data_IF_189967039733
#
_entry.id   IF_189967039733
#
_cell.length_a   1.000
_cell.length_b   1.000
_cell.length_c   1.000
_cell.angle_alpha   90.00
_cell.angle_beta   90.00
_cell.angle_gamma   90.00
#
_symmetry.space_group_name_H-M   'P 1'
#
loop_
_entity.id
_entity.type
_entity.pdbx_description
1 polymer ?
2 polymer ?
#
# COMPACT_ATOMS: atom_id res chain seq x y z
N UNK A 23 -49.68 -14.81 -16.41
CA UNK A 23 -48.62 -15.79 -16.21
C UNK A 23 -47.24 -15.13 -16.14
N UNK A 24 -47.19 -13.80 -16.17
CA UNK A 24 -45.94 -13.05 -16.12
C UNK A 24 -46.11 -11.89 -15.14
N UNK A 25 -45.16 -11.74 -14.23
CA UNK A 25 -45.17 -10.64 -13.28
C UNK A 25 -43.72 -10.26 -12.96
N UNK A 26 -43.57 -9.15 -12.26
CA UNK A 26 -42.26 -8.63 -11.87
C UNK A 26 -41.95 -9.06 -10.44
N UNK A 27 -40.75 -9.59 -10.24
CA UNK A 27 -40.35 -10.08 -8.92
C UNK A 27 -40.34 -8.93 -7.92
N UNK A 28 -40.47 -9.29 -6.64
CA UNK A 28 -40.37 -8.33 -5.56
C UNK A 28 -38.98 -8.27 -4.94
N UNK A 29 -38.09 -9.21 -5.28
CA UNK A 29 -36.73 -9.20 -4.77
C UNK A 29 -35.87 -8.29 -5.63
N UNK A 30 -35.31 -7.25 -5.01
CA UNK A 30 -34.46 -6.29 -5.71
C UNK A 30 -33.02 -6.76 -5.59
N UNK A 31 -32.48 -7.28 -6.68
CA UNK A 31 -31.13 -7.80 -6.73
C UNK A 31 -30.27 -6.96 -7.66
N UNK A 32 -28.97 -7.07 -7.46
CA UNK A 32 -27.97 -6.37 -8.29
C UNK A 32 -27.11 -7.39 -9.02
N UNK A 33 -27.18 -7.48 -10.36
CA UNK A 33 -26.33 -8.44 -11.07
C UNK A 33 -24.85 -8.09 -11.06
N UNK A 34 -24.47 -6.91 -10.57
CA UNK A 34 -23.09 -6.48 -10.51
C UNK A 34 -22.39 -6.88 -9.22
N UNK A 35 -23.02 -7.73 -8.39
CA UNK A 35 -22.49 -8.03 -7.07
C UNK A 35 -21.07 -8.61 -7.16
N UNK A 36 -20.92 -9.73 -7.88
CA UNK A 36 -19.62 -10.38 -7.96
C UNK A 36 -18.61 -9.53 -8.72
N UNK A 37 -19.07 -8.83 -9.76
CA UNK A 37 -18.16 -8.04 -10.59
C UNK A 37 -17.52 -6.92 -9.79
N UNK A 38 -18.29 -6.27 -8.92
CA UNK A 38 -17.84 -5.09 -8.20
C UNK A 38 -17.15 -5.40 -6.88
N UNK A 39 -17.05 -6.67 -6.50
CA UNK A 39 -16.43 -7.02 -5.22
C UNK A 39 -15.00 -6.49 -5.14
N UNK A 40 -14.25 -6.57 -6.24
CA UNK A 40 -12.86 -6.12 -6.21
C UNK A 40 -12.75 -4.61 -6.07
N UNK A 41 -13.83 -3.88 -6.30
CA UNK A 41 -13.81 -2.43 -6.12
C UNK A 41 -14.29 -1.99 -4.75
N UNK A 42 -14.64 -2.93 -3.87
CA UNK A 42 -14.93 -2.63 -2.47
C UNK A 42 -13.59 -2.53 -1.73
N UNK A 43 -12.87 -1.44 -2.04
CA UNK A 43 -11.51 -1.27 -1.53
C UNK A 43 -11.48 -1.39 -0.01
N UNK A 44 -12.51 -0.87 0.66
CA UNK A 44 -12.56 -0.99 2.12
C UNK A 44 -12.57 -2.45 2.55
N UNK A 45 -13.20 -3.33 1.76
CA UNK A 45 -13.31 -4.74 2.12
C UNK A 45 -12.14 -5.56 1.58
N UNK A 46 -11.74 -5.32 0.33
CA UNK A 46 -10.69 -6.13 -0.29
C UNK A 46 -9.29 -5.61 0.01
N UNK A 47 -9.11 -4.29 0.07
CA UNK A 47 -7.81 -3.69 0.40
C UNK A 47 -7.67 -3.51 1.91
N UNK A 48 -8.64 -2.87 2.55
CA UNK A 48 -8.75 -2.81 4.00
C UNK A 48 -7.57 -2.08 4.65
N UNK A 49 -7.04 -1.05 3.98
CA UNK A 49 -5.95 -0.26 4.52
C UNK A 49 -5.79 0.98 3.67
N UNK A 50 -4.81 1.82 4.05
CA UNK A 50 -4.54 3.02 3.29
C UNK A 50 -4.00 2.71 1.91
N UNK A 51 -4.24 3.63 0.98
CA UNK A 51 -3.83 3.49 -0.41
C UNK A 51 -2.70 4.45 -0.75
N UNK A 52 -2.94 5.75 -0.62
CA UNK A 52 -1.88 6.74 -0.85
C UNK A 52 -0.72 6.50 0.10
N UNK A 53 -1.00 6.46 1.40
CA UNK A 53 -0.01 6.16 2.42
C UNK A 53 -0.52 4.95 3.20
N UNK A 54 0.12 3.80 3.01
CA UNK A 54 -0.33 2.54 3.59
C UNK A 54 0.43 2.26 4.88
N UNK A 55 -0.28 2.35 6.00
CA UNK A 55 0.26 2.03 7.32
C UNK A 55 -0.81 1.32 8.14
N UNK A 56 -1.36 0.24 7.58
CA UNK A 56 -2.52 -0.39 8.16
C UNK A 56 -2.24 -1.23 9.39
N UNK A 57 -1.02 -1.75 9.52
CA UNK A 57 -0.67 -2.65 10.61
C UNK A 57 0.46 -2.06 11.43
N UNK A 58 0.40 -2.30 12.74
CA UNK A 58 1.45 -1.91 13.66
C UNK A 58 2.28 -3.14 14.01
N UNK A 59 3.58 -2.95 14.19
CA UNK A 59 4.49 -4.04 14.47
C UNK A 59 5.54 -3.59 15.48
N UNK A 60 5.81 -4.46 16.46
CA UNK A 60 6.85 -4.23 17.45
C UNK A 60 8.02 -5.15 17.18
N UNK A 61 9.23 -4.65 17.38
CA UNK A 61 10.46 -5.39 17.14
C UNK A 61 11.38 -5.15 18.33
N UNK A 62 11.54 -6.17 19.18
CA UNK A 62 12.40 -6.08 20.36
C UNK A 62 12.06 -4.84 21.18
N UNK A 63 10.77 -4.69 21.48
CA UNK A 63 10.27 -3.54 22.25
C UNK A 63 10.59 -2.23 21.54
N UNK A 64 10.06 -2.11 20.32
CA UNK A 64 10.23 -0.90 19.51
C UNK A 64 9.05 -0.83 18.55
N UNK A 65 8.09 0.04 18.86
CA UNK A 65 6.89 0.15 18.05
C UNK A 65 7.20 0.64 16.64
N UNK A 66 6.48 0.09 15.66
CA UNK A 66 6.58 0.53 14.28
C UNK A 66 5.19 0.53 13.64
N UNK A 67 5.10 1.18 12.47
CA UNK A 67 3.92 1.13 11.62
C UNK A 67 4.35 0.71 10.23
N UNK A 68 3.71 -0.32 9.69
CA UNK A 68 4.11 -0.87 8.40
C UNK A 68 2.89 -1.00 7.48
N UNK A 69 3.06 -0.95 6.17
CA UNK A 69 1.92 -1.12 5.27
C UNK A 69 1.26 -2.48 5.48
N UNK A 70 -0.02 -2.55 5.12
CA UNK A 70 -0.78 -3.77 5.30
C UNK A 70 -1.80 -4.04 4.20
N UNK A 71 -1.95 -3.15 3.22
CA UNK A 71 -2.95 -3.33 2.18
C UNK A 71 -2.87 -4.67 1.48
N UNK A 72 -4.03 -5.25 1.17
CA UNK A 72 -4.09 -6.58 0.56
C UNK A 72 -4.15 -6.54 -0.96
N UNK A 73 -4.18 -5.35 -1.57
CA UNK A 73 -4.21 -5.23 -3.02
C UNK A 73 -3.01 -4.45 -3.53
N UNK A 74 -2.46 -4.79 -4.69
CA UNK A 74 -1.33 -4.03 -5.21
C UNK A 74 -1.74 -2.62 -5.60
N UNK A 75 -0.76 -1.72 -5.60
CA UNK A 75 -0.94 -0.33 -6.02
C UNK A 75 -0.10 -0.13 -7.27
N UNK A 76 -0.75 -0.13 -8.43
CA UNK A 76 -0.03 -0.03 -9.70
C UNK A 76 0.34 1.43 -9.98
N UNK A 77 1.60 1.65 -10.36
CA UNK A 77 2.06 2.97 -10.73
C UNK A 77 2.52 3.84 -9.58
N UNK A 78 2.61 3.29 -8.37
CA UNK A 78 2.96 4.07 -7.19
C UNK A 78 4.46 4.00 -6.93
N UNK A 79 5.02 5.12 -6.46
CA UNK A 79 6.41 5.19 -6.08
C UNK A 79 6.59 6.28 -5.04
N UNK A 80 7.84 6.51 -4.66
CA UNK A 80 8.20 7.51 -3.68
C UNK A 80 9.09 8.54 -4.36
N UNK A 81 8.69 9.81 -4.29
CA UNK A 81 9.45 10.91 -4.87
C UNK A 81 10.21 11.61 -3.76
N UNK A 82 11.53 11.75 -3.93
CA UNK A 82 12.40 12.35 -2.92
C UNK A 82 12.70 13.78 -3.34
N UNK A 83 12.27 14.74 -2.52
CA UNK A 83 12.51 16.15 -2.80
C UNK A 83 13.98 16.49 -2.59
N UNK A 84 14.48 17.39 -3.44
CA UNK A 84 15.86 17.85 -3.39
C UNK A 84 16.82 16.67 -3.55
N UNK A 85 16.44 15.69 -4.36
CA UNK A 85 17.28 14.53 -4.62
C UNK A 85 17.07 14.07 -6.06
N UNK A 86 18.05 13.33 -6.56
CA UNK A 86 18.04 12.83 -7.94
C UNK A 86 18.41 11.36 -7.97
N UNK A 87 17.95 10.60 -6.97
CA UNK A 87 18.19 9.17 -6.88
C UNK A 87 16.85 8.48 -6.73
N UNK A 88 16.63 7.43 -7.52
CA UNK A 88 15.40 6.67 -7.42
C UNK A 88 15.28 6.00 -6.06
N UNK A 89 14.08 6.04 -5.49
CA UNK A 89 13.85 5.41 -4.20
C UNK A 89 14.03 3.90 -4.25
N UNK A 90 14.15 3.31 -5.43
CA UNK A 90 14.37 1.87 -5.56
C UNK A 90 15.84 1.49 -5.38
N UNK A 91 16.77 2.43 -5.38
CA UNK A 91 18.15 2.06 -5.15
C UNK A 91 18.41 1.86 -3.66
N UNK A 92 19.43 1.08 -3.30
CA UNK A 92 19.62 0.73 -1.89
C UNK A 92 19.88 1.96 -1.03
N UNK A 93 19.65 1.78 0.28
CA UNK A 93 19.97 2.83 1.23
C UNK A 93 21.48 3.02 1.30
N UNK A 94 21.89 4.22 1.71
CA UNK A 94 23.30 4.48 1.90
C UNK A 94 23.88 3.49 2.92
N UNK A 95 25.05 2.95 2.59
CA UNK A 95 25.72 1.97 3.44
C UNK A 95 27.18 2.35 3.61
N UNK A 96 27.63 2.36 4.87
CA UNK A 96 29.02 2.63 5.16
C UNK A 96 29.45 4.03 4.83
N UNK A 97 30.23 4.18 3.75
CA UNK A 97 30.84 5.46 3.40
C UNK A 97 30.11 6.17 2.26
N UNK A 98 28.83 5.87 2.07
CA UNK A 98 28.00 6.62 1.13
C UNK A 98 27.31 7.77 1.87
N UNK A 99 26.82 8.74 1.10
CA UNK A 99 26.08 9.85 1.67
C UNK A 99 24.63 9.45 1.87
N UNK A 100 24.02 9.99 2.93
CA UNK A 100 22.61 9.70 3.20
C UNK A 100 21.74 10.13 2.02
N UNK A 101 21.91 11.38 1.57
CA UNK A 101 21.15 11.85 0.41
C UNK A 101 21.33 10.93 -0.79
N UNK A 102 22.51 10.31 -0.92
CA UNK A 102 22.72 9.30 -1.94
C UNK A 102 22.06 7.99 -1.52
N UNK A 103 21.63 7.23 -2.50
CA UNK A 103 20.91 5.99 -2.24
C UNK A 103 19.43 6.23 -1.96
N UNK A 104 18.67 5.14 -2.04
CA UNK A 104 17.23 5.23 -1.94
C UNK A 104 16.64 4.53 -0.74
N UNK A 105 15.51 3.86 -0.95
CA UNK A 105 14.76 3.19 0.12
C UNK A 105 14.98 1.68 0.16
N UNK A 106 15.65 1.11 -0.84
CA UNK A 106 15.67 -0.34 -1.01
C UNK A 106 16.65 -0.99 -0.04
N UNK A 107 16.54 -2.31 0.07
CA UNK A 107 17.37 -3.07 0.99
C UNK A 107 18.83 -3.02 0.54
N UNK A 108 19.77 -3.02 1.49
CA UNK A 108 21.19 -2.94 1.11
C UNK A 108 21.58 -4.09 0.20
N UNK A 109 22.02 -3.73 -1.01
CA UNK A 109 22.45 -4.71 -2.01
C UNK A 109 23.94 -4.99 -1.78
N UNK A 110 24.22 -5.76 -0.72
CA UNK A 110 25.57 -6.18 -0.42
C UNK A 110 25.90 -7.57 -0.93
N UNK A 111 24.89 -8.44 -1.06
CA UNK A 111 25.06 -9.76 -1.64
C UNK A 111 24.31 -9.93 -2.95
N UNK A 112 23.44 -8.98 -3.33
CA UNK A 112 22.62 -9.08 -4.52
C UNK A 112 21.82 -10.38 -4.56
N UNK A 113 21.58 -10.97 -3.38
CA UNK A 113 20.80 -12.18 -3.25
C UNK A 113 19.51 -11.98 -2.46
N UNK A 114 19.42 -10.95 -1.63
CA UNK A 114 18.17 -10.60 -0.96
C UNK A 114 17.37 -9.62 -1.80
N UNK A 115 18.03 -8.66 -2.44
CA UNK A 115 17.38 -7.65 -3.25
C UNK A 115 18.42 -6.79 -3.96
N UNK A 116 18.19 -6.40 -5.22
CA UNK A 116 17.06 -6.76 -6.08
C UNK A 116 17.12 -8.21 -6.54
N UNK A 117 16.00 -8.74 -7.03
CA UNK A 117 15.91 -10.12 -7.49
C UNK A 117 15.05 -10.15 -8.76
N UNK A 118 15.62 -10.64 -9.84
CA UNK A 118 14.89 -10.75 -11.10
C UNK A 118 13.92 -11.93 -11.05
N UNK A 119 12.95 -11.90 -11.97
CA UNK A 119 11.96 -12.98 -12.02
C UNK A 119 12.64 -14.32 -12.28
N UNK A 120 13.66 -14.34 -13.13
CA UNK A 120 14.38 -15.59 -13.40
C UNK A 120 15.05 -16.11 -12.14
N UNK A 121 15.68 -15.23 -11.37
CA UNK A 121 16.31 -15.64 -10.12
C UNK A 121 15.28 -16.09 -9.09
N UNK A 122 14.08 -15.50 -9.12
CA UNK A 122 13.03 -15.90 -8.19
C UNK A 122 12.52 -17.30 -8.53
N UNK A 123 12.22 -17.56 -9.80
CA UNK A 123 11.76 -18.88 -10.20
C UNK A 123 12.85 -19.93 -9.98
N UNK A 124 14.11 -19.53 -10.07
CA UNK A 124 15.20 -20.48 -9.88
C UNK A 124 15.41 -20.80 -8.40
N UNK A 125 15.38 -19.79 -7.54
CA UNK A 125 15.57 -20.04 -6.12
C UNK A 125 14.46 -20.89 -5.51
N UNK A 126 13.28 -20.90 -6.12
CA UNK A 126 12.14 -21.66 -5.62
C UNK A 126 11.70 -22.72 -6.60
N UNK A 127 12.63 -23.25 -7.40
CA UNK A 127 12.26 -24.25 -8.39
C UNK A 127 11.70 -25.51 -7.76
N UNK A 128 12.03 -25.78 -6.49
CA UNK A 128 11.55 -26.97 -5.80
C UNK A 128 10.30 -26.72 -4.97
N UNK A 129 10.00 -25.47 -4.62
CA UNK A 129 8.80 -25.15 -3.86
C UNK A 129 7.62 -25.13 -4.84
N UNK A 130 6.93 -26.27 -4.93
CA UNK A 130 5.83 -26.41 -5.88
C UNK A 130 4.76 -25.35 -5.61
N UNK A 131 4.42 -25.14 -4.33
CA UNK A 131 3.35 -24.22 -4.01
C UNK A 131 3.69 -22.77 -4.35
N UNK A 132 4.97 -22.45 -4.55
CA UNK A 132 5.37 -21.10 -4.94
C UNK A 132 5.55 -20.95 -6.44
N UNK A 133 5.87 -22.02 -7.16
CA UNK A 133 5.98 -21.95 -8.61
C UNK A 133 4.63 -21.83 -9.29
N UNK A 134 3.54 -21.77 -8.54
CA UNK A 134 2.20 -21.52 -9.07
C UNK A 134 1.75 -20.08 -8.87
N UNK A 135 2.56 -19.26 -8.19
CA UNK A 135 2.24 -17.86 -7.99
C UNK A 135 2.56 -17.05 -9.23
N UNK A 136 1.77 -16.01 -9.48
CA UNK A 136 2.06 -15.09 -10.57
C UNK A 136 3.28 -14.25 -10.22
N UNK A 137 3.82 -13.56 -11.23
CA UNK A 137 5.05 -12.80 -11.05
C UNK A 137 4.97 -11.87 -9.84
N UNK A 138 3.91 -11.07 -9.76
CA UNK A 138 3.78 -10.12 -8.65
C UNK A 138 3.64 -10.87 -7.34
N UNK A 139 2.85 -11.94 -7.32
CA UNK A 139 2.68 -12.70 -6.08
C UNK A 139 3.98 -13.36 -5.65
N UNK A 140 4.80 -13.81 -6.61
CA UNK A 140 6.07 -14.42 -6.27
C UNK A 140 7.03 -13.40 -5.67
N UNK A 141 7.11 -12.21 -6.26
CA UNK A 141 7.93 -11.16 -5.69
C UNK A 141 7.47 -10.81 -4.28
N UNK A 142 6.15 -10.69 -4.09
CA UNK A 142 5.63 -10.36 -2.77
C UNK A 142 5.96 -11.45 -1.76
N UNK A 143 5.71 -12.71 -2.13
CA UNK A 143 6.00 -13.81 -1.23
C UNK A 143 7.47 -13.82 -0.84
N UNK A 144 8.36 -13.56 -1.80
CA UNK A 144 9.79 -13.54 -1.50
C UNK A 144 10.12 -12.44 -0.49
N UNK A 145 9.67 -11.21 -0.77
CA UNK A 145 10.07 -10.08 0.07
C UNK A 145 9.56 -10.20 1.49
N UNK A 146 8.31 -10.61 1.66
CA UNK A 146 7.72 -10.71 2.98
C UNK A 146 8.23 -11.93 3.75
N UNK A 147 8.92 -12.85 3.10
CA UNK A 147 9.46 -14.05 3.74
C UNK A 147 10.92 -13.86 4.13
N UNK A 148 11.21 -12.78 4.85
CA UNK A 148 12.58 -12.49 5.29
C UNK A 148 12.54 -12.05 6.74
N UNK A 149 13.22 -12.81 7.60
CA UNK A 149 13.31 -12.50 9.02
C UNK A 149 14.72 -12.89 9.47
N UNK A 150 15.49 -11.90 9.91
CA UNK A 150 16.81 -12.17 10.46
C UNK A 150 16.67 -12.96 11.75
N UNK A 151 17.51 -13.98 11.90
CA UNK A 151 17.47 -14.81 13.11
C UNK A 151 18.03 -14.04 14.31
N UNK A 152 17.57 -14.42 15.49
CA UNK A 152 17.98 -13.77 16.72
C UNK A 152 17.24 -12.48 17.03
N UNK A 153 16.15 -12.18 16.32
CA UNK A 153 15.40 -10.97 16.53
C UNK A 153 13.92 -11.31 16.67
N UNK A 154 13.20 -10.45 17.39
CA UNK A 154 11.77 -10.68 17.61
C UNK A 154 11.01 -10.65 16.28
N UNK A 155 11.05 -9.52 15.58
CA UNK A 155 10.38 -9.35 14.30
C UNK A 155 9.01 -10.00 14.28
N UNK A 156 8.13 -9.50 15.14
CA UNK A 156 6.77 -10.02 15.28
C UNK A 156 5.89 -9.27 14.29
N UNK A 157 5.74 -9.84 13.10
CA UNK A 157 4.94 -9.32 12.00
C UNK A 157 5.58 -8.09 11.35
N UNK A 158 6.82 -7.75 11.71
CA UNK A 158 7.57 -6.72 10.98
C UNK A 158 8.24 -7.37 9.78
N UNK A 159 7.65 -7.16 8.60
CA UNK A 159 8.18 -7.66 7.35
C UNK A 159 8.28 -6.52 6.35
N UNK A 160 9.22 -6.63 5.44
CA UNK A 160 9.47 -5.53 4.52
C UNK A 160 8.49 -5.56 3.36
N UNK A 161 8.09 -4.40 2.85
CA UNK A 161 7.30 -4.34 1.62
C UNK A 161 8.22 -4.44 0.41
N UNK A 162 7.61 -4.45 -0.77
CA UNK A 162 8.34 -4.65 -2.01
C UNK A 162 7.79 -3.74 -3.09
N UNK A 163 8.56 -3.63 -4.17
CA UNK A 163 8.15 -2.92 -5.37
C UNK A 163 8.58 -3.78 -6.54
N UNK A 164 7.61 -4.27 -7.31
CA UNK A 164 7.88 -5.12 -8.46
C UNK A 164 7.77 -4.27 -9.72
N UNK A 165 8.84 -4.28 -10.52
CA UNK A 165 8.85 -3.60 -11.81
C UNK A 165 8.48 -4.62 -12.88
N UNK A 166 7.29 -4.47 -13.46
CA UNK A 166 6.78 -5.46 -14.41
C UNK A 166 7.50 -5.38 -15.76
N UNK A 167 8.07 -4.22 -16.10
CA UNK A 167 8.80 -4.09 -17.35
C UNK A 167 10.24 -4.57 -17.21
N UNK A 168 10.88 -4.25 -16.09
CA UNK A 168 12.23 -4.73 -15.82
C UNK A 168 12.25 -6.14 -15.26
N UNK A 169 11.12 -6.68 -14.83
CA UNK A 169 11.04 -8.02 -14.27
C UNK A 169 11.96 -8.15 -13.05
N UNK A 170 11.92 -7.14 -12.18
CA UNK A 170 12.78 -7.08 -11.01
C UNK A 170 11.94 -6.90 -9.76
N UNK A 171 12.38 -7.53 -8.67
CA UNK A 171 11.70 -7.47 -7.38
C UNK A 171 12.61 -6.74 -6.41
N UNK A 172 12.11 -5.64 -5.82
CA UNK A 172 12.88 -4.79 -4.94
C UNK A 172 12.28 -4.82 -3.55
N UNK A 173 13.09 -5.19 -2.57
CA UNK A 173 12.70 -5.12 -1.17
C UNK A 173 12.99 -3.72 -0.64
N UNK A 174 12.10 -3.23 0.22
CA UNK A 174 12.19 -1.88 0.77
C UNK A 174 12.71 -1.95 2.19
N UNK A 175 13.85 -1.29 2.44
CA UNK A 175 14.36 -1.17 3.80
C UNK A 175 13.52 -0.20 4.62
N UNK A 176 13.04 0.87 4.00
CA UNK A 176 12.22 1.87 4.64
C UNK A 176 10.75 1.64 4.32
N UNK A 177 9.92 1.56 5.35
CA UNK A 177 8.48 1.44 5.19
C UNK A 177 7.79 2.79 5.15
N UNK A 178 8.47 3.88 5.50
CA UNK A 178 7.88 5.19 5.43
C UNK A 178 7.58 5.56 3.98
N UNK A 179 6.58 6.42 3.80
CA UNK A 179 6.15 6.81 2.46
C UNK A 179 6.07 8.33 2.31
N UNK A 180 5.81 9.04 3.41
CA UNK A 180 5.74 10.50 3.38
C UNK A 180 6.36 11.06 4.65
N UNK A 181 7.25 12.03 4.47
CA UNK A 181 7.88 12.74 5.58
C UNK A 181 7.98 14.22 5.25
N UNK A 182 6.96 14.76 4.58
CA UNK A 182 6.92 16.18 4.27
C UNK A 182 6.69 16.98 5.55
N UNK A 183 6.77 18.31 5.43
CA UNK A 183 6.51 19.20 6.52
C UNK A 183 7.45 20.38 6.57
N UNK A 184 7.12 21.39 7.38
CA UNK A 184 7.99 22.58 7.45
C UNK A 184 9.40 22.28 7.91
N UNK A 185 9.60 21.22 8.69
CA UNK A 185 10.94 20.90 9.19
C UNK A 185 11.76 20.17 8.12
N UNK A 186 11.19 19.11 7.55
CA UNK A 186 11.97 18.23 6.70
C UNK A 186 12.23 18.83 5.32
N UNK A 187 11.31 19.65 4.81
CA UNK A 187 11.45 20.27 3.48
C UNK A 187 11.51 21.79 3.67
N UNK A 188 12.59 22.26 4.31
CA UNK A 188 12.80 23.69 4.48
C UNK A 188 14.28 23.94 4.66
N UNK A 189 14.74 25.17 4.39
CA UNK A 189 16.16 25.51 4.55
C UNK A 189 16.56 25.72 6.01
N UNK A 197 16.68 17.72 3.41
CA UNK A 197 16.62 16.95 4.65
C UNK A 197 15.76 15.70 4.42
N UNK A 198 16.18 14.88 3.45
CA UNK A 198 15.46 13.69 3.00
C UNK A 198 13.95 13.85 3.10
N UNK A 199 13.36 14.63 2.20
CA UNK A 199 11.92 14.76 2.09
C UNK A 199 11.40 13.88 0.97
N UNK A 200 10.28 13.20 1.24
CA UNK A 200 9.71 12.30 0.26
C UNK A 200 8.20 12.30 0.40
N UNK A 201 7.53 11.84 -0.67
CA UNK A 201 6.08 11.82 -0.73
C UNK A 201 5.67 10.78 -1.76
N UNK A 202 4.58 10.03 -1.52
CA UNK A 202 4.12 9.09 -2.55
C UNK A 202 3.42 9.82 -3.69
N UNK A 203 3.64 9.33 -4.90
CA UNK A 203 3.08 9.99 -6.08
C UNK A 203 3.12 9.01 -7.25
N UNK A 204 2.42 9.38 -8.32
CA UNK A 204 2.41 8.63 -9.57
C UNK A 204 2.90 9.53 -10.69
N UNK A 205 3.86 9.03 -11.47
CA UNK A 205 4.34 9.77 -12.63
C UNK A 205 4.83 8.76 -13.67
N UNK A 206 5.28 9.28 -14.82
CA UNK A 206 5.66 8.42 -15.92
C UNK A 206 6.69 7.38 -15.50
N UNK A 207 7.61 7.76 -14.61
CA UNK A 207 8.70 6.88 -14.23
C UNK A 207 8.24 5.68 -13.40
N UNK A 208 7.08 5.77 -12.76
CA UNK A 208 6.59 4.72 -11.88
C UNK A 208 5.48 3.87 -12.52
N UNK A 209 5.05 4.20 -13.74
CA UNK A 209 3.86 3.57 -14.30
C UNK A 209 3.98 2.05 -14.32
N UNK A 210 5.19 1.52 -14.41
CA UNK A 210 5.40 0.07 -14.49
C UNK A 210 5.68 -0.57 -13.14
N UNK A 211 5.62 0.18 -12.05
CA UNK A 211 5.91 -0.34 -10.73
C UNK A 211 4.63 -0.80 -10.04
N UNK A 212 4.79 -1.73 -9.11
CA UNK A 212 3.69 -2.29 -8.35
C UNK A 212 4.09 -2.25 -6.88
N UNK A 213 3.48 -1.35 -6.12
CA UNK A 213 3.75 -1.24 -4.69
C UNK A 213 3.01 -2.36 -3.96
N UNK A 214 3.75 -3.12 -3.15
CA UNK A 214 3.24 -4.33 -2.52
C UNK A 214 3.58 -4.32 -1.04
N UNK A 215 2.57 -4.47 -0.19
CA UNK A 215 2.78 -4.67 1.23
C UNK A 215 2.92 -6.17 1.52
N UNK A 216 3.15 -6.50 2.78
CA UNK A 216 3.36 -7.90 3.16
C UNK A 216 2.09 -8.73 3.09
N UNK A 217 0.92 -8.12 2.87
CA UNK A 217 -0.35 -8.81 2.94
C UNK A 217 -1.07 -8.90 1.59
N UNK A 218 -0.42 -8.53 0.50
CA UNK A 218 -1.10 -8.52 -0.80
C UNK A 218 -1.56 -9.92 -1.14
N UNK A 219 -2.83 -10.03 -1.54
CA UNK A 219 -3.42 -11.31 -1.88
C UNK A 219 -2.69 -11.95 -3.05
N UNK A 220 -2.37 -13.24 -2.93
CA UNK A 220 -1.74 -13.95 -4.04
C UNK A 220 -2.68 -14.07 -5.22
N UNK A 221 -3.99 -14.06 -4.98
CA UNK A 221 -5.01 -14.11 -6.02
C UNK A 221 -5.52 -12.73 -6.37
N UNK A 222 -4.63 -11.72 -6.32
CA UNK A 222 -5.04 -10.35 -6.60
C UNK A 222 -5.61 -10.20 -8.00
N UNK A 223 -5.21 -11.09 -8.93
CA UNK A 223 -5.68 -10.96 -10.30
C UNK A 223 -7.20 -10.97 -10.39
N UNK A 224 -7.87 -11.72 -9.51
CA UNK A 224 -9.32 -11.83 -9.54
C UNK A 224 -10.00 -11.01 -8.46
N UNK A 225 -9.28 -10.61 -7.41
CA UNK A 225 -9.88 -9.95 -6.27
C UNK A 225 -9.56 -8.46 -6.19
N UNK A 226 -8.57 -7.98 -6.92
CA UNK A 226 -8.11 -6.60 -6.79
C UNK A 226 -8.15 -5.87 -8.12
N UNK A 227 -8.34 -4.54 -8.09
CA UNK A 227 -8.38 -3.78 -9.34
C UNK A 227 -7.01 -3.64 -9.96
N UNK A 228 -7.01 -3.52 -11.29
CA UNK A 228 -5.79 -3.22 -12.03
C UNK A 228 -6.11 -2.35 -13.23
N UNK A 229 -6.64 -2.97 -14.29
CA UNK A 229 -6.90 -2.25 -15.52
C UNK A 229 -8.10 -1.32 -15.35
N UNK A 230 -8.08 -0.22 -16.08
CA UNK A 230 -9.20 0.71 -16.09
C UNK A 230 -10.32 0.18 -16.98
N UNK A 231 -11.53 0.64 -16.71
CA UNK A 231 -12.73 0.18 -17.40
C UNK A 231 -13.13 1.26 -18.40
N UNK A 232 -12.88 0.99 -19.68
CA UNK A 232 -13.27 1.91 -20.72
C UNK A 232 -14.74 1.82 -21.06
N UNK A 233 -15.24 2.86 -21.74
CA UNK A 233 -16.65 2.95 -22.09
C UNK A 233 -17.53 2.71 -20.87
N UNK A 234 -17.05 3.09 -19.69
CA UNK A 234 -17.75 2.82 -18.46
C UNK A 234 -17.50 3.95 -17.47
N UNK A 235 -18.41 4.08 -16.50
CA UNK A 235 -18.26 5.00 -15.39
C UNK A 235 -18.97 4.41 -14.19
N UNK A 236 -18.39 4.56 -13.02
CA UNK A 236 -18.99 4.00 -11.81
C UNK A 236 -20.34 4.63 -11.53
N UNK A 237 -21.29 3.81 -11.07
CA UNK A 237 -22.61 4.28 -10.73
C UNK A 237 -23.17 3.59 -9.51
N UNK A 238 -24.45 3.84 -9.21
CA UNK A 238 -25.13 3.22 -8.07
C UNK A 238 -26.35 2.47 -8.58
N UNK A 239 -26.49 1.22 -8.16
CA UNK A 239 -27.60 0.37 -8.54
C UNK A 239 -28.76 0.64 -7.58
N UNK A 240 -29.79 1.32 -8.07
CA UNK A 240 -30.95 1.63 -7.23
C UNK A 240 -31.81 0.38 -7.02
N UNK A 241 -32.39 -0.13 -8.10
CA UNK A 241 -33.30 -1.26 -8.00
C UNK A 241 -33.13 -2.18 -9.22
N UNK A 242 -33.14 -1.59 -10.40
CA UNK A 242 -32.98 -2.35 -11.63
C UNK A 242 -32.16 -1.62 -12.67
N UNK A 243 -31.50 -0.54 -12.27
CA UNK A 243 -30.70 0.24 -13.20
C UNK A 243 -29.55 0.90 -12.46
N UNK A 244 -28.49 1.19 -13.20
CA UNK A 244 -27.31 1.84 -12.65
C UNK A 244 -27.42 3.34 -12.90
N UNK A 245 -27.52 4.12 -11.81
CA UNK A 245 -27.74 5.55 -11.89
C UNK A 245 -26.45 6.32 -11.60
N UNK A 246 -26.44 7.58 -12.02
CA UNK A 246 -25.29 8.43 -11.77
C UNK A 246 -25.13 8.70 -10.28
N UNK A 247 -23.88 8.84 -9.85
CA UNK A 247 -23.55 9.15 -8.46
C UNK A 247 -23.71 10.66 -8.26
N UNK A 248 -24.63 11.10 -7.41
CA UNK A 248 -24.90 12.55 -7.31
C UNK A 248 -23.74 13.35 -6.73
N UNK A 249 -23.24 12.93 -5.56
CA UNK A 249 -22.19 13.68 -4.87
C UNK A 249 -20.83 13.22 -5.38
N UNK A 250 -20.14 14.11 -6.10
CA UNK A 250 -18.78 13.89 -6.55
C UNK A 250 -18.06 15.23 -6.54
N UNK A 251 -16.74 15.20 -6.71
CA UNK A 251 -15.92 16.39 -6.80
C UNK A 251 -15.25 16.41 -8.17
N UNK A 252 -15.51 17.45 -8.95
CA UNK A 252 -14.99 17.59 -10.30
C UNK A 252 -13.63 18.27 -10.29
N UNK A 253 -12.73 17.79 -11.15
CA UNK A 253 -11.37 18.31 -11.23
C UNK A 253 -10.91 18.26 -12.68
N UNK A 254 -10.02 19.17 -13.05
CA UNK A 254 -9.45 19.19 -14.38
C UNK A 254 -8.50 18.00 -14.56
N UNK A 255 -8.62 17.33 -15.70
CA UNK A 255 -7.75 16.21 -16.02
C UNK A 255 -7.55 16.17 -17.53
N UNK A 256 -6.30 16.34 -17.96
CA UNK A 256 -6.01 16.38 -19.40
C UNK A 256 -6.12 15.00 -20.03
N UNK A 257 -5.89 13.94 -19.27
CA UNK A 257 -5.96 12.58 -19.79
C UNK A 257 -6.24 11.64 -18.62
N UNK A 258 -6.35 10.34 -18.93
CA UNK A 258 -6.66 9.36 -17.92
C UNK A 258 -5.57 9.31 -16.84
N UNK A 259 -4.31 9.49 -17.23
CA UNK A 259 -3.22 9.37 -16.27
C UNK A 259 -3.37 10.38 -15.14
N UNK A 260 -3.68 11.64 -15.47
CA UNK A 260 -3.82 12.65 -14.44
C UNK A 260 -5.00 12.34 -13.53
N UNK A 261 -6.13 11.89 -14.10
CA UNK A 261 -7.25 11.48 -13.27
C UNK A 261 -6.86 10.34 -12.34
N UNK A 262 -6.07 9.39 -12.84
CA UNK A 262 -5.54 8.35 -11.96
C UNK A 262 -4.60 8.92 -10.91
N UNK A 263 -3.86 9.99 -11.25
CA UNK A 263 -3.00 10.64 -10.27
C UNK A 263 -3.80 11.45 -9.28
N UNK A 264 -4.89 12.09 -9.74
CA UNK A 264 -5.70 12.91 -8.85
C UNK A 264 -6.40 12.05 -7.80
N UNK A 265 -7.07 10.98 -8.24
CA UNK A 265 -7.75 10.11 -7.29
C UNK A 265 -6.76 9.50 -6.31
N UNK A 266 -5.56 9.15 -6.79
CA UNK A 266 -4.57 8.55 -5.91
C UNK A 266 -4.18 9.50 -4.79
N UNK A 267 -3.99 10.79 -5.10
CA UNK A 267 -3.59 11.75 -4.08
C UNK A 267 -4.69 12.02 -3.07
N UNK A 268 -5.95 11.77 -3.42
CA UNK A 268 -7.08 11.96 -2.53
C UNK A 268 -7.58 10.64 -1.92
N UNK A 269 -6.94 9.53 -2.25
CA UNK A 269 -7.38 8.22 -1.79
C UNK A 269 -7.20 8.10 -0.28
N UNK A 270 -7.62 6.95 0.25
CA UNK A 270 -7.46 6.67 1.67
C UNK A 270 -6.00 6.83 2.07
N UNK A 271 -5.75 7.57 3.14
CA UNK A 271 -4.40 7.85 3.62
C UNK A 271 -4.35 7.55 5.11
N UNK A 272 -3.33 6.80 5.53
CA UNK A 272 -3.11 6.48 6.93
C UNK A 272 -2.14 7.45 7.61
N UNK A 273 -1.75 8.51 6.93
CA UNK A 273 -0.80 9.47 7.48
C UNK A 273 -1.42 10.23 8.65
N UNK A 314 -4.16 8.03 12.28
CA UNK A 314 -4.90 6.80 12.53
C UNK A 314 -5.01 5.99 11.25
N UNK A 315 -5.61 4.81 11.35
CA UNK A 315 -5.76 3.92 10.21
C UNK A 315 -7.03 4.27 9.43
N UNK A 316 -6.92 4.32 8.10
CA UNK A 316 -8.06 4.61 7.24
C UNK A 316 -8.87 3.36 6.91
N UNK A 317 -8.24 2.19 6.91
CA UNK A 317 -8.91 0.93 6.59
C UNK A 317 -9.51 0.93 5.19
N UNK A 318 -8.99 1.78 4.30
CA UNK A 318 -9.44 1.81 2.93
C UNK A 318 -10.56 2.80 2.63
N UNK A 319 -10.95 3.62 3.60
CA UNK A 319 -11.98 4.62 3.39
C UNK A 319 -11.36 5.90 2.85
N UNK A 320 -11.97 6.46 1.83
CA UNK A 320 -11.45 7.66 1.21
C UNK A 320 -11.89 7.76 -0.23
N UNK A 321 -11.52 8.87 -0.85
CA UNK A 321 -11.85 9.13 -2.25
C UNK A 321 -10.98 8.24 -3.13
N UNK A 322 -11.38 6.98 -3.27
CA UNK A 322 -10.60 5.97 -3.96
C UNK A 322 -11.05 5.72 -5.39
N UNK A 323 -12.20 6.24 -5.80
CA UNK A 323 -12.77 5.97 -7.11
C UNK A 323 -12.94 7.27 -7.90
N UNK A 324 -12.92 7.16 -9.22
CA UNK A 324 -13.02 8.33 -10.07
C UNK A 324 -13.56 7.94 -11.44
N UNK A 325 -14.43 8.80 -11.99
CA UNK A 325 -14.93 8.66 -13.35
C UNK A 325 -14.30 9.77 -14.19
N UNK A 326 -13.64 9.38 -15.29
CA UNK A 326 -12.94 10.31 -16.15
C UNK A 326 -13.74 10.54 -17.43
N UNK A 327 -14.16 11.79 -17.63
CA UNK A 327 -14.82 12.20 -18.86
C UNK A 327 -13.73 12.54 -19.86
N UNK A 328 -13.49 11.64 -20.82
CA UNK A 328 -12.44 11.85 -21.79
C UNK A 328 -12.79 12.97 -22.77
N UNK A 329 -14.08 13.19 -23.02
CA UNK A 329 -14.49 14.26 -23.93
C UNK A 329 -14.31 15.62 -23.24
N UNK A 330 -15.08 15.86 -22.18
CA UNK A 330 -14.95 17.10 -21.42
C UNK A 330 -13.62 17.18 -20.67
N UNK A 331 -12.86 16.09 -20.61
CA UNK A 331 -11.58 16.07 -19.90
C UNK A 331 -11.75 16.53 -18.45
N UNK A 332 -12.65 15.84 -17.76
CA UNK A 332 -12.92 16.10 -16.34
C UNK A 332 -12.74 14.80 -15.56
N UNK A 333 -12.47 14.94 -14.27
CA UNK A 333 -12.23 13.82 -13.38
C UNK A 333 -13.11 13.99 -12.15
N UNK A 334 -14.11 13.12 -12.01
CA UNK A 334 -15.08 13.18 -10.93
C UNK A 334 -14.77 12.10 -9.90
N UNK A 335 -14.33 12.52 -8.72
CA UNK A 335 -13.96 11.58 -7.66
C UNK A 335 -15.07 11.51 -6.64
N UNK A 336 -15.11 10.41 -5.90
CA UNK A 336 -16.11 10.20 -4.86
C UNK A 336 -15.56 9.22 -3.84
N UNK A 337 -16.23 9.16 -2.69
CA UNK A 337 -15.78 8.37 -1.55
C UNK A 337 -16.75 7.27 -1.16
N UNK A 338 -17.74 6.96 -2.00
CA UNK A 338 -18.69 5.89 -1.76
C UNK A 338 -18.39 4.73 -2.70
N UNK A 339 -18.41 3.51 -2.18
CA UNK A 339 -18.07 2.36 -3.00
C UNK A 339 -19.09 2.21 -4.13
N UNK A 340 -18.65 1.92 -5.35
CA UNK A 340 -19.60 1.73 -6.45
C UNK A 340 -20.19 0.33 -6.44
N UNK A 341 -21.42 0.25 -6.95
CA UNK A 341 -22.17 -1.00 -6.97
C UNK A 341 -22.54 -1.46 -8.37
N UNK A 342 -22.13 -0.74 -9.41
CA UNK A 342 -22.45 -1.13 -10.79
C UNK A 342 -21.68 -0.19 -11.72
N UNK A 343 -21.81 -0.45 -13.02
CA UNK A 343 -21.19 0.37 -14.05
C UNK A 343 -22.27 0.91 -14.98
N UNK A 344 -22.03 2.12 -15.48
CA UNK A 344 -22.87 2.74 -16.50
C UNK A 344 -22.10 2.72 -17.81
N UNK A 345 -22.71 2.19 -18.86
CA UNK A 345 -22.06 2.07 -20.16
C UNK A 345 -22.15 3.41 -20.88
N UNK A 346 -21.06 4.18 -20.84
CA UNK A 346 -20.97 5.48 -21.49
C UNK A 346 -19.68 5.54 -22.29
N UNK A 347 -19.80 5.74 -23.60
CA UNK A 347 -18.64 5.73 -24.48
C UNK A 347 -17.69 6.88 -24.24
N UNK A 348 -18.05 7.84 -23.39
CA UNK A 348 -17.23 9.02 -23.14
C UNK A 348 -16.48 8.96 -21.82
N UNK A 349 -16.65 7.90 -21.02
CA UNK A 349 -16.10 7.84 -19.68
C UNK A 349 -15.21 6.62 -19.50
N UNK A 350 -14.25 6.74 -18.59
CA UNK A 350 -13.39 5.64 -18.17
C UNK A 350 -13.42 5.61 -16.65
N UNK A 351 -13.67 4.42 -16.08
CA UNK A 351 -13.73 4.25 -14.64
C UNK A 351 -12.35 3.82 -14.13
N UNK A 352 -11.78 4.61 -13.22
CA UNK A 352 -10.46 4.34 -12.66
C UNK A 352 -10.54 4.39 -11.14
N UNK A 353 -9.53 3.81 -10.51
CA UNK A 353 -9.39 3.79 -9.06
C UNK A 353 -7.98 4.20 -8.70
N UNK A 354 -7.76 4.44 -7.40
CA UNK A 354 -6.43 4.82 -6.93
C UNK A 354 -5.45 3.66 -7.07
N UNK A 355 -5.94 2.42 -7.04
CA UNK A 355 -5.09 1.25 -7.18
C UNK A 355 -4.87 0.83 -8.63
N UNK A 356 -5.62 1.39 -9.57
CA UNK A 356 -5.58 0.93 -10.95
C UNK A 356 -4.32 1.42 -11.66
N UNK A 357 -4.01 0.76 -12.77
CA UNK A 357 -2.89 1.17 -13.60
C UNK A 357 -3.13 2.58 -14.14
N UNK A 358 -2.10 3.41 -14.27
CA UNK A 358 -2.32 4.79 -14.75
C UNK A 358 -2.70 4.89 -16.23
N UNK A 359 -2.53 3.82 -17.03
CA UNK A 359 -2.76 3.91 -18.47
C UNK A 359 -3.51 2.71 -19.06
N UNK A 360 -3.38 1.51 -18.50
CA UNK A 360 -4.05 0.35 -19.07
C UNK A 360 -5.55 0.50 -19.00
N UNK A 361 -6.23 0.23 -20.11
CA UNK A 361 -7.67 0.36 -20.22
C UNK A 361 -8.24 -0.90 -20.86
N UNK A 362 -9.34 -1.41 -20.31
CA UNK A 362 -10.07 -2.54 -20.86
C UNK A 362 -11.39 -2.01 -21.40
N UNK A 363 -11.56 -2.08 -22.72
CA UNK A 363 -12.74 -1.51 -23.38
C UNK A 363 -13.93 -2.45 -23.43
N UNK A 364 -13.76 -3.73 -23.09
CA UNK A 364 -14.85 -4.70 -23.19
C UNK A 364 -15.78 -4.50 -22.00
N UNK A 365 -16.98 -3.98 -22.27
CA UNK A 365 -17.99 -3.81 -21.24
C UNK A 365 -18.85 -5.07 -21.17
N UNK A 366 -19.13 -5.61 -19.99
CA UNK A 366 -19.93 -6.85 -19.91
C UNK A 366 -21.36 -6.63 -20.37
N UNK A 367 -21.57 -6.71 -21.69
CA UNK A 367 -22.87 -6.34 -22.26
C UNK A 367 -23.96 -7.33 -21.87
N UNK A 368 -23.64 -8.62 -21.87
CA UNK A 368 -24.64 -9.66 -21.65
C UNK A 368 -24.94 -9.90 -20.16
N UNK A 369 -24.40 -9.07 -19.27
CA UNK A 369 -24.58 -9.32 -17.84
C UNK A 369 -26.07 -9.34 -17.48
N UNK A 370 -26.84 -8.40 -18.04
CA UNK A 370 -28.26 -8.36 -17.72
C UNK A 370 -29.01 -9.48 -18.45
N UNK A 371 -28.78 -9.61 -19.76
CA UNK A 371 -29.44 -10.66 -20.52
C UNK A 371 -29.15 -12.03 -19.95
N UNK A 372 -27.90 -12.27 -19.54
CA UNK A 372 -27.54 -13.57 -19.00
C UNK A 372 -28.30 -13.87 -17.72
N UNK A 373 -28.48 -12.87 -16.85
CA UNK A 373 -29.17 -13.09 -15.60
C UNK A 373 -30.66 -13.28 -15.82
N UNK A 374 -31.26 -12.47 -16.70
CA UNK A 374 -32.68 -12.60 -16.99
C UNK A 374 -32.99 -13.99 -17.55
N UNK A 375 -32.23 -14.41 -18.55
CA UNK A 375 -32.45 -15.73 -19.13
C UNK A 375 -32.21 -16.85 -18.11
N UNK A 376 -31.28 -16.64 -17.18
CA UNK A 376 -31.00 -17.65 -16.16
C UNK A 376 -32.21 -17.90 -15.27
N UNK A 377 -32.86 -16.82 -14.82
CA UNK A 377 -34.01 -16.97 -13.95
C UNK A 377 -35.21 -17.57 -14.69
N UNK A 378 -35.42 -17.14 -15.93
CA UNK A 378 -36.55 -17.67 -16.71
C UNK A 378 -36.35 -19.15 -16.98
N UNK A 379 -35.10 -19.61 -17.04
CA UNK A 379 -34.84 -21.03 -17.26
C UNK A 379 -35.09 -21.85 -16.00
N UNK A 380 -34.81 -21.29 -14.83
CA UNK A 380 -35.08 -22.00 -13.58
C UNK A 380 -36.57 -22.20 -13.34
N UNK A 381 -37.43 -21.43 -13.99
CA UNK A 381 -38.87 -21.51 -13.81
C UNK A 381 -39.56 -22.04 -15.07
N UNK A 393 -46.06 -22.53 -13.79
CA UNK A 393 -47.11 -21.96 -14.64
C UNK A 393 -46.74 -20.54 -15.08
N UNK A 394 -46.31 -19.72 -14.12
CA UNK A 394 -46.02 -18.33 -14.38
C UNK A 394 -44.52 -18.08 -14.36
N UNK A 395 -44.11 -16.98 -14.99
CA UNK A 395 -42.71 -16.56 -15.07
C UNK A 395 -42.54 -15.32 -14.23
N UNK A 396 -41.54 -15.35 -13.34
CA UNK A 396 -41.25 -14.23 -12.45
C UNK A 396 -40.00 -13.54 -12.99
N UNK A 397 -40.19 -12.39 -13.65
CA UNK A 397 -39.07 -11.68 -14.25
C UNK A 397 -38.28 -10.94 -13.17
N UNK A 398 -36.95 -10.98 -13.21
CA UNK A 398 -36.16 -10.28 -12.19
C UNK A 398 -36.32 -8.77 -12.28
N UNK A 399 -35.94 -8.10 -11.20
CA UNK A 399 -36.00 -6.64 -11.14
C UNK A 399 -34.78 -6.03 -11.84
N UNK A 400 -34.68 -6.32 -13.14
CA UNK A 400 -33.63 -5.79 -14.00
C UNK A 400 -34.32 -5.08 -15.15
N UNK A 401 -34.34 -3.75 -15.11
CA UNK A 401 -35.00 -2.94 -16.12
C UNK A 401 -34.02 -2.40 -17.16
N UNK A 402 -32.95 -3.13 -17.43
CA UNK A 402 -31.96 -2.76 -18.43
C UNK A 402 -31.44 -4.04 -19.08
N UNK A 403 -31.23 -4.00 -20.38
CA UNK A 403 -30.73 -5.17 -21.10
C UNK A 403 -30.42 -4.78 -22.54
N UNK A 404 -29.49 -5.51 -23.15
CA UNK A 404 -29.23 -5.37 -24.57
C UNK A 404 -30.26 -6.08 -25.43
N UNK A 405 -31.16 -6.85 -24.82
CA UNK A 405 -32.29 -7.49 -25.48
C UNK A 405 -33.55 -6.76 -25.04
N UNK A 406 -34.16 -6.00 -25.96
CA UNK A 406 -35.29 -5.15 -25.58
C UNK A 406 -36.48 -5.98 -25.10
N UNK A 407 -36.68 -7.17 -25.66
CA UNK A 407 -37.83 -7.98 -25.26
C UNK A 407 -37.68 -8.50 -23.84
N UNK A 408 -36.46 -8.89 -23.45
CA UNK A 408 -36.28 -9.52 -22.15
C UNK A 408 -36.75 -8.63 -21.01
N UNK A 409 -36.72 -7.32 -21.19
CA UNK A 409 -37.12 -6.42 -20.12
C UNK A 409 -38.62 -6.49 -19.87
N UNK A 410 -39.39 -6.76 -20.91
CA UNK A 410 -40.86 -6.82 -20.82
C UNK A 410 -41.42 -5.54 -20.19
N UNK A 411 -41.06 -4.42 -20.80
CA UNK A 411 -41.47 -3.12 -20.30
C UNK A 411 -42.94 -2.87 -20.60
N UNK A 412 -43.71 -2.36 -19.64
CA UNK A 412 -45.10 -2.00 -19.96
C UNK A 412 -45.19 -0.94 -21.04
N UNK A 413 -44.28 0.04 -21.03
CA UNK A 413 -44.20 1.05 -22.06
C UNK A 413 -43.03 0.74 -22.99
N UNK A 414 -42.62 1.72 -23.79
CA UNK A 414 -41.51 1.53 -24.72
C UNK A 414 -40.20 1.83 -24.01
N UNK A 415 -39.27 0.88 -23.92
CA UNK A 415 -37.97 1.18 -23.32
C UNK A 415 -37.25 2.28 -24.08
N UNK A 416 -36.36 2.97 -23.38
CA UNK A 416 -35.59 4.07 -23.94
C UNK A 416 -34.19 3.61 -24.32
N UNK A 417 -33.76 3.94 -25.53
CA UNK A 417 -32.46 3.54 -26.04
C UNK A 417 -31.40 4.56 -25.65
N UNK A 418 -30.19 4.06 -25.40
CA UNK A 418 -29.06 4.87 -24.95
C UNK A 418 -28.10 5.01 -26.13
N UNK A 419 -27.95 6.23 -26.62
CA UNK A 419 -27.08 6.47 -27.78
C UNK A 419 -25.62 6.23 -27.43
N UNK A 420 -25.20 6.64 -26.24
CA UNK A 420 -23.82 6.50 -25.82
C UNK A 420 -23.49 5.12 -25.27
N UNK A 421 -24.38 4.15 -25.44
CA UNK A 421 -24.17 2.80 -24.94
C UNK A 421 -23.51 1.94 -26.02
N UNK A 422 -22.32 1.42 -25.72
CA UNK A 422 -21.67 0.50 -26.66
C UNK A 422 -22.41 -0.82 -26.76
N UNK A 423 -23.13 -1.20 -25.71
CA UNK A 423 -23.90 -2.44 -25.70
C UNK A 423 -25.31 -2.27 -26.27
N UNK A 424 -25.69 -1.06 -26.66
CA UNK A 424 -27.04 -0.79 -27.16
C UNK A 424 -28.09 -1.24 -26.15
N UNK A 425 -27.93 -0.77 -24.91
CA UNK A 425 -28.86 -1.11 -23.85
C UNK A 425 -30.17 -0.34 -24.01
N UNK A 426 -31.22 -0.91 -23.42
CA UNK A 426 -32.54 -0.28 -23.35
C UNK A 426 -32.98 -0.28 -21.90
N UNK A 427 -33.59 0.82 -21.48
CA UNK A 427 -34.01 1.01 -20.08
C UNK A 427 -35.51 1.27 -20.05
N UNK A 428 -36.17 0.70 -19.04
CA UNK A 428 -37.60 0.85 -18.83
C UNK A 428 -37.81 1.73 -17.60
N UNK A 429 -38.31 2.95 -17.83
CA UNK A 429 -38.45 3.92 -16.75
C UNK A 429 -39.87 4.00 -16.18
N UNK A 430 -40.88 3.54 -16.93
CA UNK A 430 -42.26 3.58 -16.46
C UNK A 430 -42.53 2.45 -15.48
N UNK A 431 -41.72 2.41 -14.42
CA UNK A 431 -41.79 1.36 -13.41
C UNK A 431 -41.69 1.98 -12.03
N UNK A 432 -42.39 1.37 -11.08
CA UNK A 432 -42.33 1.79 -9.69
C UNK A 432 -41.01 1.30 -9.09
N UNK A 433 -40.06 2.21 -8.89
CA UNK A 433 -38.79 1.86 -8.28
C UNK A 433 -38.95 1.68 -6.78
N UNK A 434 -38.45 0.56 -6.27
CA UNK A 434 -38.58 0.23 -4.86
C UNK A 434 -37.42 0.74 -4.01
N UNK A 435 -36.45 1.41 -4.62
CA UNK A 435 -35.31 1.97 -3.91
C UNK A 435 -35.11 3.43 -4.35
N UNK A 436 -34.21 4.11 -3.66
CA UNK A 436 -34.00 5.54 -3.92
C UNK A 436 -32.67 5.97 -3.32
N UNK A 437 -31.99 6.87 -4.01
CA UNK A 437 -30.72 7.44 -3.56
C UNK A 437 -30.97 8.85 -3.05
N UNK A 438 -30.44 9.16 -1.86
CA UNK A 438 -30.51 10.49 -1.31
C UNK A 438 -29.28 10.71 -0.43
N UNK A 439 -29.15 11.93 0.07
CA UNK A 439 -28.11 12.27 1.06
C UNK A 439 -26.75 12.01 0.42
N UNK A 440 -25.85 11.28 1.07
CA UNK A 440 -24.48 11.12 0.58
C UNK A 440 -24.34 9.77 -0.13
N UNK A 441 -24.94 9.69 -1.32
CA UNK A 441 -24.77 8.56 -2.22
C UNK A 441 -25.22 7.25 -1.58
N UNK A 442 -26.20 7.30 -0.69
CA UNK A 442 -26.71 6.11 0.00
C UNK A 442 -28.02 5.67 -0.64
N UNK A 443 -28.12 4.36 -0.91
CA UNK A 443 -29.33 3.76 -1.48
C UNK A 443 -30.16 3.20 -0.35
N UNK A 444 -31.41 3.65 -0.24
CA UNK A 444 -32.32 3.21 0.81
C UNK A 444 -33.65 2.81 0.18
N UNK A 445 -34.33 1.88 0.84
CA UNK A 445 -35.65 1.46 0.41
C UNK A 445 -36.68 2.42 0.99
N UNK A 446 -37.71 2.73 0.20
CA UNK A 446 -38.75 3.65 0.65
C UNK A 446 -39.73 2.95 1.59
N UNK A 447 -40.26 1.80 1.17
CA UNK A 447 -41.28 1.10 1.93
C UNK A 447 -41.05 -0.40 1.80
N UNK A 448 -40.98 -1.10 2.93
CA UNK A 448 -40.81 -2.55 2.93
C UNK A 448 -42.19 -3.22 2.98
N UNK B 1 17.54 -2.27 10.85
CA UNK B 1 18.72 -1.97 11.72
C UNK B 1 18.39 -0.85 12.69
N UNK B 2 17.97 -1.23 13.91
CA UNK B 2 17.74 -0.28 14.98
C UNK B 2 18.63 -0.63 16.16
N UNK B 3 18.92 0.39 16.98
CA UNK B 3 19.83 0.24 18.11
C UNK B 3 19.23 0.98 19.31
N UNK B 4 19.45 0.42 20.50
CA UNK B 4 18.92 0.99 21.73
C UNK B 4 19.83 0.61 22.87
N UNK B 5 19.92 1.49 23.87
CA UNK B 5 20.74 1.28 25.06
C UNK B 5 19.81 1.01 26.23
N UNK B 6 20.07 -0.09 26.94
CA UNK B 6 19.32 -0.46 28.13
C UNK B 6 20.33 -0.73 29.25
N UNK B 7 20.29 0.01 30.37
CA UNK B 7 19.36 1.10 30.74
C UNK B 7 19.47 2.28 29.78
N UNK B 8 18.47 3.17 29.77
CA UNK B 8 18.52 4.36 28.93
C UNK B 8 19.21 5.53 29.63
N UNK B 9 19.16 5.58 30.96
CA UNK B 9 19.81 6.63 31.73
C UNK B 9 20.62 6.01 32.86
N UNK B 10 21.56 6.78 33.38
CA UNK B 10 22.43 6.30 34.45
C UNK B 10 22.52 7.25 35.62
N UNK B 11 22.06 6.81 36.78
CA UNK B 11 22.14 7.58 38.02
C UNK B 11 23.23 6.99 38.90
N UNK B 12 24.48 7.21 38.49
CA UNK B 12 25.63 6.62 39.14
C UNK B 12 26.08 7.51 40.29
N UNK B 13 26.79 6.93 41.24
CA UNK B 13 27.47 7.66 42.31
C UNK B 13 28.95 7.35 42.28
N UNK B 14 29.73 8.20 42.94
CA UNK B 14 31.18 8.06 42.92
C UNK B 14 31.57 6.74 43.58
N UNK B 15 32.36 5.94 42.87
CA UNK B 15 32.81 4.66 43.38
C UNK B 15 32.01 3.49 42.84
N UNK B 16 30.70 3.68 42.70
CA UNK B 16 29.84 2.60 42.22
C UNK B 16 30.19 2.24 40.78
N UNK B 17 29.62 1.12 40.33
CA UNK B 17 29.83 0.63 38.98
C UNK B 17 28.48 0.42 38.29
N UNK B 18 28.46 0.61 36.98
CA UNK B 18 27.23 0.54 36.21
C UNK B 18 27.52 -0.04 34.83
N UNK B 19 26.62 -0.91 34.37
CA UNK B 19 26.74 -1.54 33.07
C UNK B 19 25.63 -1.03 32.14
N UNK B 20 25.96 -0.93 30.85
CA UNK B 20 25.02 -0.45 29.85
C UNK B 20 25.12 -1.35 28.63
N UNK B 21 23.99 -1.94 28.23
CA UNK B 21 23.93 -2.86 27.10
C UNK B 21 23.44 -2.13 25.87
N UNK B 22 24.15 -2.30 24.75
CA UNK B 22 23.75 -1.77 23.46
C UNK B 22 23.42 -2.96 22.56
N UNK B 23 22.13 -3.09 22.23
CA UNK B 23 21.64 -4.19 21.41
C UNK B 23 21.10 -3.64 20.10
N UNK B 24 21.39 -4.35 19.01
CA UNK B 24 21.02 -3.93 17.67
C UNK B 24 20.10 -4.98 17.09
N UNK B 25 18.88 -4.59 16.77
CA UNK B 25 17.91 -5.45 16.11
C UNK B 25 17.98 -5.22 14.61
N UNK B 26 18.04 -6.30 13.84
CA UNK B 26 18.14 -6.20 12.40
C UNK B 26 19.56 -6.11 11.88
N UNK B 27 20.51 -6.72 12.58
CA UNK B 27 21.91 -6.69 12.16
C UNK B 27 22.05 -7.34 10.79
N UNK B 28 22.58 -6.58 9.85
CA UNK B 28 22.87 -7.07 8.51
C UNK B 28 24.33 -7.45 8.39
N UNK B 29 24.70 -8.25 7.38
CA UNK B 29 26.03 -8.90 7.38
C UNK B 29 27.19 -8.07 7.90
N UNK B 30 27.47 -6.92 7.29
CA UNK B 30 28.72 -6.21 7.55
C UNK B 30 28.62 -5.20 8.70
N UNK B 31 27.59 -5.29 9.54
CA UNK B 31 27.44 -4.35 10.64
C UNK B 31 28.26 -4.76 11.85
N UNK B 32 28.75 -3.75 12.58
CA UNK B 32 29.48 -3.98 13.81
C UNK B 32 29.23 -2.81 14.75
N UNK B 33 29.29 -3.08 16.05
CA UNK B 33 29.01 -2.10 17.08
C UNK B 33 30.31 -1.50 17.58
N UNK B 34 30.27 -0.21 17.90
CA UNK B 34 31.42 0.48 18.48
C UNK B 34 30.92 1.51 19.47
N UNK B 35 31.58 1.59 20.62
CA UNK B 35 31.27 2.56 21.66
C UNK B 35 32.19 3.76 21.56
N UNK B 36 31.71 4.90 22.05
CA UNK B 36 32.47 6.14 22.03
C UNK B 36 32.25 6.87 23.34
N UNK B 37 33.34 7.37 23.91
CA UNK B 37 33.28 8.14 25.14
C UNK B 37 32.76 9.55 24.86
N UNK B 38 32.42 10.31 25.90
CA UNK B 38 31.95 11.69 25.68
C UNK B 38 32.90 12.54 24.86
N UNK B 39 34.22 12.30 24.98
CA UNK B 39 35.21 13.06 24.21
C UNK B 39 35.40 12.53 22.81
N UNK B 40 34.77 11.40 22.45
CA UNK B 40 34.85 10.86 21.12
C UNK B 40 35.87 9.77 20.91
N UNK B 41 36.51 9.28 21.97
CA UNK B 41 37.50 8.22 21.84
C UNK B 41 36.82 6.88 21.67
N UNK B 42 37.26 6.11 20.67
CA UNK B 42 36.70 4.78 20.45
C UNK B 42 37.17 3.83 21.54
N UNK B 43 36.23 3.26 22.29
CA UNK B 43 36.55 2.41 23.42
C UNK B 43 36.82 0.99 22.92
N UNK B 44 38.07 0.54 23.05
CA UNK B 44 38.44 -0.82 22.68
C UNK B 44 38.41 -1.73 23.90
N UNK B 45 38.21 -3.04 23.72
CA UNK B 45 38.17 -3.94 24.88
C UNK B 45 39.49 -3.97 25.63
N UNK B 46 39.76 -2.92 26.38
CA UNK B 46 40.99 -2.80 27.16
C UNK B 46 40.74 -3.22 28.60
N UNK B 47 41.82 -3.62 29.28
CA UNK B 47 41.75 -3.99 30.68
C UNK B 47 41.95 -2.76 31.56
N UNK B 48 41.10 -1.77 31.36
CA UNK B 48 41.14 -0.50 32.06
C UNK B 48 39.82 -0.27 32.79
N UNK B 49 39.73 0.87 33.47
CA UNK B 49 38.55 1.18 34.26
C UNK B 49 37.29 1.12 33.40
N UNK B 50 37.24 1.90 32.34
CA UNK B 50 36.10 1.94 31.42
C UNK B 50 36.49 1.11 30.20
N UNK B 51 35.84 -0.05 30.05
CA UNK B 51 36.12 -0.98 28.97
C UNK B 51 34.83 -1.36 28.27
N UNK B 52 34.96 -2.21 27.26
CA UNK B 52 33.83 -2.67 26.46
C UNK B 52 33.93 -4.19 26.30
N UNK B 53 32.78 -4.82 26.12
CA UNK B 53 32.69 -6.26 25.93
C UNK B 53 31.90 -6.55 24.66
N UNK B 54 32.37 -7.53 23.89
CA UNK B 54 31.67 -7.98 22.69
C UNK B 54 30.91 -9.26 23.01
N UNK B 55 29.59 -9.18 22.93
CA UNK B 55 28.69 -10.31 23.21
C UNK B 55 27.65 -10.37 22.11
N UNK B 56 27.80 -11.36 21.21
CA UNK B 56 26.93 -11.58 20.06
C UNK B 56 26.63 -10.23 19.38
N UNK B 57 25.38 -10.00 18.97
CA UNK B 57 25.00 -8.75 18.31
C UNK B 57 24.94 -7.56 19.27
N UNK B 58 25.40 -7.71 20.50
CA UNK B 58 25.36 -6.66 21.50
C UNK B 58 26.79 -6.31 21.93
N UNK B 59 26.91 -5.20 22.65
CA UNK B 59 28.18 -4.76 23.19
C UNK B 59 27.90 -4.01 24.49
N UNK B 60 28.51 -4.45 25.57
CA UNK B 60 28.24 -3.90 26.89
C UNK B 60 29.32 -2.89 27.28
N UNK B 61 28.88 -1.77 27.85
CA UNK B 61 29.77 -0.77 28.40
C UNK B 61 29.74 -0.88 29.92
N UNK B 62 30.89 -1.21 30.50
CA UNK B 62 31.02 -1.36 31.95
C UNK B 62 31.87 -0.22 32.49
N UNK B 63 31.28 0.56 33.40
CA UNK B 63 31.97 1.69 34.03
C UNK B 63 32.29 1.30 35.47
N UNK B 64 33.43 0.66 35.67
CA UNK B 64 33.86 0.24 37.00
C UNK B 64 34.43 1.41 37.79
N UNK B 65 34.17 1.42 39.09
CA UNK B 65 34.70 2.44 39.99
C UNK B 65 34.54 3.83 39.39
N UNK B 66 33.36 4.42 39.52
CA UNK B 66 33.06 5.67 38.85
C UNK B 66 33.76 6.85 39.52
N UNK B 67 34.01 7.89 38.72
CA UNK B 67 34.54 9.16 39.21
C UNK B 67 33.86 10.29 38.46
N UNK B 68 33.97 11.50 39.01
CA UNK B 68 33.22 12.63 38.46
C UNK B 68 33.65 12.93 37.03
N UNK B 69 34.93 12.68 36.70
CA UNK B 69 35.43 12.97 35.36
C UNK B 69 34.92 12.00 34.30
N UNK B 70 34.13 10.99 34.68
CA UNK B 70 33.57 10.04 33.72
C UNK B 70 32.22 10.47 33.17
N UNK B 71 31.53 11.38 33.84
CA UNK B 71 30.20 11.78 33.42
C UNK B 71 30.21 12.24 31.96
N UNK B 72 29.07 12.14 31.31
CA UNK B 72 28.93 12.54 29.93
C UNK B 72 27.96 11.63 29.21
N UNK B 73 27.85 11.83 27.91
CA UNK B 73 27.00 11.03 27.05
C UNK B 73 27.88 10.10 26.24
N UNK B 74 27.62 8.80 26.34
CA UNK B 74 28.34 7.78 25.59
C UNK B 74 27.52 7.34 24.39
N UNK B 75 28.19 7.15 23.26
CA UNK B 75 27.54 6.82 22.00
C UNK B 75 27.83 5.38 21.61
N UNK B 76 26.79 4.68 21.13
CA UNK B 76 26.92 3.34 20.56
C UNK B 76 26.50 3.44 19.10
N UNK B 77 27.44 3.23 18.19
CA UNK B 77 27.23 3.41 16.76
C UNK B 77 27.36 2.07 16.06
N UNK B 78 26.36 1.72 15.26
CA UNK B 78 26.40 0.54 14.40
C UNK B 78 26.88 1.01 13.03
N UNK B 79 28.10 0.62 12.67
CA UNK B 79 28.71 1.02 11.41
C UNK B 79 29.22 -0.21 10.68
N UNK B 80 29.42 -0.05 9.37
CA UNK B 80 29.92 -1.12 8.54
C UNK B 80 29.92 -0.74 7.08
N UNK B 81 30.75 -1.42 6.27
CA UNK B 81 30.85 -1.06 4.85
C UNK B 81 29.53 -1.23 4.11
N UNK B 82 28.95 -2.43 4.16
CA UNK B 82 27.64 -2.68 3.60
C UNK B 82 26.51 -2.50 4.61
N UNK B 83 26.82 -1.89 5.76
CA UNK B 83 25.84 -1.72 6.84
C UNK B 83 25.00 -0.47 6.58
N UNK B 84 23.69 -0.55 6.75
CA UNK B 84 22.85 0.66 6.60
C UNK B 84 23.32 1.77 7.52
N UNK B 85 23.41 2.97 6.98
CA UNK B 85 23.70 4.16 7.78
C UNK B 85 22.42 4.91 8.13
N UNK B 86 21.30 4.20 8.23
CA UNK B 86 20.02 4.79 8.59
C UNK B 86 19.16 3.71 9.24
N UNK B 87 18.40 4.10 10.25
CA UNK B 87 17.53 3.18 10.95
C UNK B 87 16.23 2.97 10.17
N UNK B 88 15.56 1.85 10.45
CA UNK B 88 14.24 1.62 9.89
C UNK B 88 13.33 2.82 10.06
N UNK B 89 13.50 3.57 11.15
CA UNK B 89 12.71 4.75 11.45
C UNK B 89 13.38 6.03 10.95
N UNK B 90 14.15 5.96 9.85
CA UNK B 90 14.79 7.13 9.26
C UNK B 90 15.69 7.85 10.26
N UNK B 91 16.24 7.12 11.22
CA UNK B 91 17.10 7.67 12.24
C UNK B 91 18.55 7.26 12.02
N UNK B 92 19.43 7.97 12.73
CA UNK B 92 20.85 7.63 12.67
C UNK B 92 21.07 6.24 13.28
N UNK B 93 22.05 5.49 12.78
CA UNK B 93 22.35 4.15 13.31
C UNK B 93 23.16 4.18 14.59
N UNK B 94 22.71 4.97 15.57
CA UNK B 94 23.43 5.14 16.82
C UNK B 94 22.45 5.38 17.96
N UNK B 95 22.93 5.16 19.18
CA UNK B 95 22.14 5.40 20.38
C UNK B 95 23.05 6.00 21.45
N UNK B 96 22.46 6.79 22.34
CA UNK B 96 23.21 7.52 23.34
C UNK B 96 22.67 7.20 24.74
N UNK B 97 23.56 7.28 25.71
CA UNK B 97 23.22 7.11 27.12
C UNK B 97 23.92 8.20 27.91
N UNK B 98 23.18 8.92 28.74
CA UNK B 98 23.70 10.02 29.54
C UNK B 98 23.91 9.53 30.96
N UNK B 99 25.18 9.43 31.37
CA UNK B 99 25.54 8.98 32.71
C UNK B 99 25.95 10.19 33.54
N UNK B 100 25.37 10.31 34.73
CA UNK B 100 25.59 11.45 35.62
C UNK B 100 26.05 10.93 36.97
N UNK B 101 27.18 11.44 37.45
CA UNK B 101 27.73 11.05 38.73
C UNK B 101 27.23 12.00 39.81
N UNK B 102 27.21 11.52 41.05
CA UNK B 102 26.73 12.33 42.18
C UNK B 102 27.54 11.98 43.41
N UNK B 103 27.81 12.99 44.23
CA UNK B 103 28.58 12.85 45.47
C UNK B 103 29.76 11.89 45.31
#
# INVERSE_FOLDING_TARGET
>A
GRNQKPSRLTRSANNVLLEKGPTVERSTRMSNPWKAFMEKYDIERTHSSGVRVDLGEDAEVENAKYRIPAGRCPVFGKGIVIENSAVSFLKPVATGDQRLKDGGFAFPNANDHISPMTLENLKARYKDNVEMMKLNDIALCRTHAASFVMAGDQNSNYRHPAVYDEKEKTCHMLYLSAQENMGPRYCSPDAQNRDAVFCFKPDKDESFENLVYLSKNVRNDWDKKCPRKNLGNAKFGLWVDGNCEEIPYVKEVEAKDLRECNRIVFEASASDQPTQYEEEMTDYQKIQQGFRQNNREMIKSAFLPVGAFNSDNFKSKGRGFNWANFDSVKKKCYIFNTKPTCLINDKNFIATTALSHPREVDLEFPCSIYKDEIEREIKKQSRNMNLYSVDGERIVLPRIFISNDKESIKCPCEPEHISQSTCNFYVCNCVEKRAEIKENNQVVIKEEFRDYYENGEEKSNKQGS
>B
LQVDIVPSQGEISVGESKFFLCQVAGMLPTCEISWFSPNGEKLTPNQQRISVVWNDDSSTLTIYNANIDDAGIYKCVVHGPQCPRLTWSLGLPEATVNVKIFQGGGGSEQKLISEEDLSGENLYFQ
#
